data_IF_838356514078
#
_entry.id   IF_838356514078
#
_cell.length_a   1.000
_cell.length_b   1.000
_cell.length_c   1.000
_cell.angle_alpha   90.00
_cell.angle_beta   90.00
_cell.angle_gamma   90.00
#
_symmetry.space_group_name_H-M   'P 1'
#
loop_
_entity.id
_entity.type
_entity.pdbx_description
1 polymer ?
#
# COMPACT_ATOMS: atom_id res chain seq x y z
N UNK A 1 11.02 2.73 -13.11
CA UNK A 1 9.88 2.34 -12.10
C UNK A 1 10.73 3.46 -10.71
N UNK A 2 11.95 2.30 -10.11
CA UNK A 2 11.71 2.35 -8.61
C UNK A 2 11.95 4.00 -8.41
N UNK A 3 13.36 4.84 -9.30
CA UNK A 3 13.38 6.49 -8.86
C UNK A 3 12.31 7.15 -9.12
N UNK A 4 10.99 7.06 -10.02
CA UNK A 4 9.46 7.32 -9.53
C UNK A 4 8.34 7.02 -8.46
N UNK A 5 9.21 6.09 -7.75
CA UNK A 5 7.79 5.16 -6.42
C UNK A 5 8.64 5.99 -5.68
N UNK A 6 7.85 6.64 -4.80
CA UNK A 6 8.36 7.38 -3.52
C UNK A 6 8.45 5.77 -1.97
N UNK A 7 8.98 5.98 -1.52
CA UNK A 7 8.92 5.07 -0.20
C UNK A 7 8.27 5.56 0.76
N UNK A 8 6.41 4.97 1.06
CA UNK A 8 5.77 5.51 2.02
C UNK A 8 5.50 4.55 2.90
N UNK A 9 6.30 3.29 3.18
CA UNK A 9 6.10 2.44 4.35
C UNK A 9 7.25 2.88 5.45
N UNK A 10 6.59 2.97 6.58
CA UNK A 10 7.68 3.19 7.75
C UNK A 10 8.24 2.31 8.61
N UNK A 11 8.25 1.43 7.90
CA UNK A 11 8.78 -0.16 8.64
C UNK A 11 10.13 -0.14 8.41
N UNK A 12 10.41 -0.92 9.72
CA UNK A 12 12.14 -1.14 9.90
C UNK A 12 12.77 -1.89 8.34
N UNK A 13 14.04 -1.55 7.88
CA UNK A 13 14.98 -0.69 8.60
C UNK A 13 14.72 0.84 7.99
N UNK A 14 13.78 1.09 7.50
CA UNK A 14 13.56 2.54 6.74
C UNK A 14 12.63 3.76 8.07
N UNK A 15 12.28 2.75 8.94
CA UNK A 15 11.48 3.68 9.81
C UNK A 15 11.14 3.11 11.26
N UNK A 16 10.03 3.58 12.38
CA UNK A 16 10.60 3.06 13.57
C UNK A 16 9.38 1.73 13.95
N UNK A 17 8.60 1.44 12.72
CA UNK A 17 7.65 0.41 12.96
C UNK A 17 7.74 -1.00 12.71
N UNK A 18 7.15 -2.04 13.16
CA UNK A 18 7.62 -3.22 12.90
C UNK A 18 6.58 -3.65 11.21
N UNK A 19 6.69 -4.94 11.10
CA UNK A 19 5.88 -5.38 10.18
C UNK A 19 4.35 -5.57 10.66
N UNK A 20 4.36 -6.11 11.89
CA UNK A 20 2.98 -6.49 12.80
C UNK A 20 2.24 -4.99 12.58
N UNK A 21 2.48 -3.51 12.96
CA UNK A 21 2.27 -2.53 12.66
C UNK A 21 1.43 -1.57 11.90
N UNK A 22 2.10 -2.22 10.18
CA UNK A 22 2.10 -2.94 8.88
C UNK A 22 0.47 -2.97 8.54
N UNK A 23 0.56 -4.41 9.19
CA UNK A 23 -0.44 -5.09 9.11
C UNK A 23 -1.79 -4.19 10.03
N UNK A 24 -1.59 -3.79 11.08
CA UNK A 24 -2.79 -3.11 11.76
C UNK A 24 -3.38 -1.91 10.98
N UNK A 25 -2.14 -1.07 10.25
CA UNK A 25 -2.74 -0.10 9.89
C UNK A 25 -2.96 -0.07 8.42
N UNK A 26 -3.50 -1.71 7.90
CA UNK A 26 -4.55 -2.06 6.62
C UNK A 26 -3.41 -2.91 5.61
N UNK A 27 -2.18 -2.87 6.24
CA UNK A 27 -1.44 -4.03 5.60
C UNK A 27 -0.73 -3.49 4.56
N UNK A 28 -0.48 -4.71 3.57
CA UNK A 28 -0.02 -4.30 1.96
C UNK A 28 -0.98 -3.75 1.09
N UNK A 29 -2.55 -4.05 1.51
CA UNK A 29 -3.77 -3.40 0.42
C UNK A 29 -3.53 -2.20 0.81
N UNK A 30 -3.29 -1.49 1.69
CA UNK A 30 -2.96 0.30 2.28
C UNK A 30 -2.24 0.71 1.41
N UNK A 31 -1.15 -0.07 1.48
CA UNK A 31 0.22 0.33 0.81
C UNK A 31 -0.02 0.76 -0.80
N UNK A 32 -0.85 -0.49 -1.48
CA UNK A 32 -0.88 -0.29 -2.58
C UNK A 32 -2.21 0.58 -2.80
N UNK A 33 -3.07 0.97 -2.06
CA UNK A 33 -4.14 1.89 -2.12
C UNK A 33 -3.15 3.63 -2.47
N UNK A 34 -2.34 4.12 -1.51
CA UNK A 34 -1.46 5.12 -1.52
C UNK A 34 -0.85 4.98 -3.20
N UNK A 35 -0.71 3.42 -3.65
CA UNK A 35 0.27 3.85 -4.55
C UNK A 35 -0.83 3.73 -6.28
N UNK A 36 -2.27 3.21 -5.77
CA UNK A 36 -3.43 3.44 -7.05
C UNK A 36 -3.07 4.01 -8.45
N UNK A 37 -1.94 5.24 -8.12
CA UNK A 37 -1.97 6.26 -9.39
C UNK A 37 -0.34 5.85 -10.11
N UNK A 38 0.16 4.89 -9.53
CA UNK A 38 1.27 4.30 -10.28
C UNK A 38 0.94 2.64 -10.19
N UNK A 39 -0.13 2.14 -10.25
CA UNK A 39 -0.24 0.80 -10.29
C UNK A 39 -1.20 0.69 -11.49
N UNK A 40 -1.27 -0.22 -12.09
CA UNK A 40 -1.95 -1.09 -13.13
C UNK A 40 -3.01 -1.62 -12.49
N UNK A 41 -4.38 -0.98 -12.56
CA UNK A 41 -5.44 -1.43 -11.41
C UNK A 41 -6.47 -2.50 -12.47
N UNK A 42 -6.45 -2.78 -13.59
CA UNK A 42 -6.83 -3.71 -14.64
C UNK A 42 -6.01 -5.03 -14.52
N UNK A 43 -5.18 -5.34 -13.97
CA UNK A 43 -4.88 -6.72 -14.11
C UNK A 43 -5.45 -7.41 -13.09
N UNK A 44 -5.64 -8.82 -13.74
CA UNK A 44 -6.28 -9.69 -12.99
C UNK A 44 -5.51 -10.50 -11.72
N UNK A 45 -5.98 -10.75 -10.62
CA UNK A 45 -5.57 -11.36 -9.93
C UNK A 45 -5.60 -12.36 -9.40
N UNK A 46 -5.37 -13.26 -8.58
CA UNK A 46 -5.56 -14.54 -8.13
C UNK A 46 -6.93 -14.99 -7.60
N UNK A 47 -7.36 -13.62 -7.25
CA UNK A 47 -9.00 -14.44 -7.00
C UNK A 47 -9.66 -13.77 -7.63
N UNK A 48 -9.28 -13.87 -9.08
CA UNK A 48 -10.04 -13.51 -9.87
C UNK A 48 -10.56 -12.11 -10.09
N UNK A 49 -10.56 -11.81 -9.38
CA UNK A 49 -11.04 -9.26 -9.01
C UNK A 49 -9.86 -9.13 -9.72
N UNK A 50 -10.22 -7.74 -10.21
CA UNK A 50 -9.10 -6.88 -10.49
C UNK A 50 -8.21 -6.62 -9.76
N UNK A 51 -6.89 -6.02 -9.33
CA UNK A 51 -6.55 -5.45 -8.37
C UNK A 51 -7.16 -3.70 -7.82
N UNK A 52 -8.08 -3.00 -8.94
CA UNK A 52 -9.60 -2.43 -8.63
C UNK A 52 -9.89 -2.57 -7.49
N UNK A 53 -10.83 -3.58 -7.88
CA UNK A 53 -11.48 -4.51 -6.98
C UNK A 53 -11.18 -4.64 -5.49
N UNK A 54 -10.22 -5.19 -5.60
CA UNK A 54 -9.44 -5.54 -4.29
C UNK A 54 -9.08 -4.35 -3.40
N UNK A 55 -9.05 -3.59 -4.19
CA UNK A 55 -8.46 -1.95 -3.16
C UNK A 55 -9.52 -1.05 -2.88
N UNK A 56 -11.10 -1.74 -3.42
CA UNK A 56 -12.16 -0.82 -3.64
C UNK A 56 -12.56 -0.65 -2.06
N UNK A 57 -12.56 -1.42 -0.92
CA UNK A 57 -12.97 -1.35 0.66
C UNK A 57 -11.91 -1.27 1.70
N UNK A 58 -10.34 -1.04 0.81
CA UNK A 58 -9.49 -1.20 1.68
C UNK A 58 -8.93 0.64 1.84
N UNK A 59 -8.82 0.76 3.71
CA UNK A 59 -8.85 2.00 4.10
C UNK A 59 -7.32 1.82 4.43
N UNK A 60 -6.65 3.02 4.44
CA UNK A 60 -5.59 3.44 5.17
C UNK A 60 -5.91 3.99 6.41
N UNK A 61 -5.41 2.79 7.81
CA UNK A 61 -5.94 3.11 9.39
C UNK A 61 -4.92 4.00 9.87
N UNK A 62 -3.67 4.01 9.26
CA UNK A 62 -2.37 4.47 10.28
C UNK A 62 -1.57 5.30 8.88
N UNK A 63 -2.02 6.80 8.46
CA UNK A 63 -1.21 7.63 7.61
C UNK A 63 0.80 7.89 8.37
N UNK A 64 0.94 7.48 9.74
CA UNK A 64 2.22 7.83 10.23
C UNK A 64 3.12 6.37 9.26
N UNK A 65 2.50 5.20 9.79
CA UNK A 65 2.91 4.19 9.18
C UNK A 65 2.72 3.76 7.72
N UNK A 66 2.03 4.09 7.03
CA UNK A 66 1.50 4.30 5.21
C UNK A 66 1.23 5.38 4.66
N UNK A 67 2.63 6.43 4.54
CA UNK A 67 2.60 8.09 4.58
C UNK A 67 2.00 8.27 3.16
N UNK A 68 1.03 9.51 2.98
CA UNK A 68 1.07 9.95 1.40
C UNK A 68 2.36 9.75 0.80
N UNK A 69 2.19 9.61 -0.48
CA UNK A 69 3.01 9.63 -1.56
C UNK A 69 3.38 11.24 -2.15
N UNK A 70 4.45 11.81 -1.78
CA UNK A 70 4.86 13.07 -2.35
C UNK A 70 5.34 12.89 -3.77
#
# INVERSE_FOLDING_TARGET
MSRRTPTICAIKPNGKYNFSDLEKAGGIPAVMKRLEPLLNLNGKTVSGKTVRENLKEVMVRDEEIVRPPR
#
